data_IF_734841716493
#
_entry.id   IF_734841716493
#
_cell.length_a   1.000
_cell.length_b   1.000
_cell.length_c   1.000
_cell.angle_alpha   90.00
_cell.angle_beta   90.00
_cell.angle_gamma   90.00
#
_symmetry.space_group_name_H-M   'P 1'
#
loop_
_entity.id
_entity.type
_entity.pdbx_description
1 polymer ?
#
# COMPACT_ATOMS: atom_id res chain seq x y z
N UNK A 1 4.17 -3.07 42.26
CA UNK A 1 4.64 -3.37 40.56
C UNK A 1 3.25 -2.47 40.04
N UNK A 2 4.25 -1.48 39.30
CA UNK A 2 3.65 -0.67 38.46
C UNK A 2 2.30 -0.84 37.19
N UNK A 3 2.59 -1.85 36.83
CA UNK A 3 1.23 -2.30 36.15
C UNK A 3 0.12 -3.32 36.60
N UNK A 4 -0.08 -3.35 37.63
CA UNK A 4 -1.09 -4.02 38.23
C UNK A 4 -1.46 -3.26 39.07
N UNK A 5 -0.48 -1.86 39.81
CA UNK A 5 -0.88 -0.93 41.19
C UNK A 5 -1.62 0.05 40.34
N UNK A 6 -0.81 0.64 38.93
CA UNK A 6 -1.48 1.86 38.44
C UNK A 6 -2.53 1.36 37.37
N UNK A 7 -2.21 0.27 36.48
CA UNK A 7 -3.31 -0.03 35.38
C UNK A 7 -4.37 -0.85 35.81
N UNK A 8 -4.30 -1.71 36.89
CA UNK A 8 -4.75 -3.17 37.14
C UNK A 8 -4.66 -3.96 36.10
N UNK A 9 -3.24 -3.89 35.63
CA UNK A 9 -3.15 -5.18 34.42
C UNK A 9 -2.23 -6.07 35.29
N UNK A 10 -2.58 -7.56 35.10
CA UNK A 10 -1.93 -8.88 35.98
C UNK A 10 -0.93 -9.01 34.63
N UNK A 11 0.03 -9.34 35.10
CA UNK A 11 1.15 -10.17 34.29
C UNK A 11 0.81 -11.62 34.33
N UNK A 12 1.04 -11.75 32.52
CA UNK A 12 1.34 -13.90 32.94
C UNK A 12 2.47 -14.45 32.98
N UNK A 13 2.47 -15.11 34.37
CA UNK A 13 3.71 -16.13 34.87
C UNK A 13 3.96 -16.96 33.76
N UNK A 14 3.17 -17.72 33.08
CA UNK A 14 3.10 -18.31 31.93
C UNK A 14 4.36 -17.98 30.84
N UNK A 15 4.08 -16.75 30.17
CA UNK A 15 4.75 -15.79 29.07
C UNK A 15 5.52 -15.08 30.01
N UNK A 16 5.63 -14.73 31.05
CA UNK A 16 6.68 -13.71 31.17
C UNK A 16 7.77 -14.51 32.63
N UNK A 17 9.24 -14.51 31.72
CA UNK A 17 10.33 -15.48 32.03
C UNK A 17 11.14 -15.28 31.49
N UNK A 18 12.72 -15.28 32.48
CA UNK A 18 13.65 -14.49 32.46
C UNK A 18 14.25 -15.58 31.75
N UNK A 19 15.19 -15.58 30.77
CA UNK A 19 15.71 -17.03 30.06
C UNK A 19 17.19 -16.46 29.54
N UNK A 20 18.29 -17.26 30.13
CA UNK A 20 19.60 -17.16 29.58
C UNK A 20 19.24 -17.40 28.08
N UNK A 21 19.57 -16.34 27.32
CA UNK A 21 20.09 -16.45 25.97
C UNK A 21 21.04 -17.52 25.11
N UNK A 22 22.08 -17.98 26.19
CA UNK A 22 23.02 -18.54 26.14
C UNK A 22 22.56 -19.95 25.99
N UNK A 23 21.79 -20.46 26.81
CA UNK A 23 21.35 -21.70 27.12
C UNK A 23 20.17 -22.19 26.10
N UNK A 24 19.13 -21.00 26.37
CA UNK A 24 18.01 -21.29 25.91
C UNK A 24 17.50 -20.36 24.64
N UNK A 25 17.11 -20.82 23.35
CA UNK A 25 16.42 -19.24 22.81
C UNK A 25 15.29 -18.57 23.66
N UNK A 26 15.12 -17.37 22.79
CA UNK A 26 13.86 -16.51 23.16
C UNK A 26 12.59 -16.33 22.14
N UNK A 27 11.46 -16.31 22.01
CA UNK A 27 11.13 -15.96 20.74
C UNK A 27 10.22 -14.74 20.80
N UNK A 28 10.36 -13.74 19.68
CA UNK A 28 9.68 -12.23 20.41
C UNK A 28 9.38 -11.59 18.99
N UNK A 29 8.31 -11.65 18.44
CA UNK A 29 7.26 -10.84 17.84
C UNK A 29 7.57 -11.60 16.31
N UNK A 30 7.61 -13.42 16.24
CA UNK A 30 7.72 -14.34 15.58
C UNK A 30 8.97 -14.34 15.13
N UNK A 31 10.18 -14.38 15.63
CA UNK A 31 12.00 -14.28 15.39
C UNK A 31 12.35 -15.15 16.76
N UNK A 32 12.97 -16.18 16.41
CA UNK A 32 13.87 -16.98 17.79
C UNK A 32 14.77 -16.42 17.83
N UNK A 33 15.43 -15.68 19.13
CA UNK A 33 16.53 -15.04 19.33
C UNK A 33 17.97 -16.02 20.09
N UNK A 34 19.38 -16.53 19.85
CA UNK A 34 19.77 -17.65 20.62
C UNK A 34 21.32 -16.70 21.04
N UNK A 35 22.14 -16.62 21.88
CA UNK A 35 23.21 -16.38 21.44
C UNK A 35 23.94 -17.68 21.31
N UNK A 36 24.83 -17.05 20.23
CA UNK A 36 25.60 -18.56 20.19
C UNK A 36 27.80 -17.92 20.23
N UNK A 37 28.34 -18.51 20.19
CA UNK A 37 29.84 -18.37 20.49
C UNK A 37 30.38 -18.56 19.26
N UNK A 38 31.13 -17.64 18.22
CA UNK A 38 31.45 -17.59 17.11
C UNK A 38 32.97 -17.04 17.39
N UNK A 39 34.32 -17.68 17.48
CA UNK A 39 35.57 -17.28 17.93
C UNK A 39 35.53 -16.81 19.38
N UNK A 40 36.36 -15.98 19.99
CA UNK A 40 36.08 -15.33 21.12
C UNK A 40 34.49 -14.38 21.49
N UNK A 41 33.81 -14.06 20.81
CA UNK A 41 33.02 -13.40 20.73
C UNK A 41 31.73 -14.26 20.63
N UNK A 42 30.30 -13.35 21.58
CA UNK A 42 29.34 -14.19 21.56
C UNK A 42 28.32 -13.10 20.01
N UNK A 43 27.71 -13.90 19.40
CA UNK A 43 26.82 -13.62 18.34
C UNK A 43 25.62 -13.93 18.43
N UNK A 44 24.87 -12.83 17.90
CA UNK A 44 23.08 -12.99 18.03
C UNK A 44 22.69 -13.84 16.89
N UNK A 45 22.27 -15.53 17.01
CA UNK A 45 21.57 -16.26 15.59
C UNK A 45 19.94 -16.03 16.08
N UNK A 46 19.44 -15.33 15.05
CA UNK A 46 18.25 -14.84 15.37
C UNK A 46 17.39 -15.72 13.99
N UNK A 47 16.39 -16.47 13.95
CA UNK A 47 15.15 -17.53 13.41
C UNK A 47 14.08 -17.31 12.75
N UNK A 48 13.23 -17.59 11.90
CA UNK A 48 11.91 -17.17 11.91
C UNK A 48 11.24 -18.47 12.91
N UNK A 49 10.37 -18.05 13.59
CA UNK A 49 9.72 -18.72 14.71
C UNK A 49 9.29 -20.07 14.05
N UNK A 50 9.30 -21.40 14.54
CA UNK A 50 8.68 -22.70 14.07
C UNK A 50 7.17 -22.51 14.05
N UNK A 51 6.49 -21.58 14.79
CA UNK A 51 4.61 -21.21 14.49
C UNK A 51 4.69 -20.27 13.17
N UNK A 52 5.66 -19.34 13.24
CA UNK A 52 5.58 -18.31 11.81
C UNK A 52 5.78 -19.42 10.69
N UNK A 53 6.93 -19.78 10.80
CA UNK A 53 7.59 -20.93 9.16
C UNK A 53 6.31 -21.73 9.10
N UNK A 54 5.45 -22.81 9.81
CA UNK A 54 4.35 -23.34 9.80
C UNK A 54 3.03 -22.49 9.06
N UNK A 55 3.31 -21.51 9.73
CA UNK A 55 2.20 -20.39 9.14
C UNK A 55 1.97 -19.83 7.77
N UNK A 56 3.24 -19.59 7.32
CA UNK A 56 4.18 -19.14 5.92
C UNK A 56 3.72 -20.07 5.26
N UNK A 57 4.09 -21.47 5.84
CA UNK A 57 4.18 -22.26 4.35
C UNK A 57 2.40 -23.08 4.17
N UNK A 58 1.78 -23.24 5.23
CA UNK A 58 0.57 -23.05 4.95
C UNK A 58 -0.36 -21.75 4.12
N UNK A 59 0.11 -20.94 4.27
CA UNK A 59 -0.97 -19.67 3.55
C UNK A 59 -0.50 -19.68 1.73
N UNK A 60 1.39 -19.63 1.96
CA UNK A 60 1.78 -20.03 0.76
C UNK A 60 1.07 -21.01 -0.41
N UNK A 61 0.89 -22.80 0.64
CA UNK A 61 0.36 -23.78 -0.24
C UNK A 61 -1.00 -23.41 -0.55
N UNK A 62 -1.75 -22.86 0.64
CA UNK A 62 -3.25 -22.19 0.17
C UNK A 62 -3.62 -21.52 -0.77
N UNK A 63 -2.75 -20.77 -0.98
CA UNK A 63 -2.25 -20.02 -2.30
C UNK A 63 -1.88 -20.04 -3.52
N UNK A 64 -1.31 -21.43 -3.83
CA UNK A 64 -0.79 -21.87 -4.36
C UNK A 64 -2.11 -22.77 -5.38
N UNK A 65 -3.24 -23.60 -4.11
CA UNK A 65 -4.24 -24.39 -4.41
C UNK A 65 -5.16 -23.56 -5.33
N UNK A 66 -5.36 -21.96 -5.09
CA UNK A 66 -6.03 -20.89 -5.66
C UNK A 66 -5.73 -20.69 -6.67
N UNK A 67 -4.32 -20.67 -6.94
CA UNK A 67 -3.52 -20.44 -8.64
C UNK A 67 -3.86 -21.43 -9.39
N UNK A 68 -4.52 -22.88 -8.78
CA UNK A 68 -4.89 -24.44 -9.88
C UNK A 68 -6.45 -24.04 -10.02
N UNK A 69 -6.89 -23.07 -9.25
CA UNK A 69 -8.99 -23.18 -9.80
C UNK A 69 -8.60 -22.22 -11.02
N UNK A 70 -8.74 -22.77 -12.19
CA UNK A 70 -8.94 -22.32 -13.49
C UNK A 70 -10.31 -21.50 -14.01
N UNK A 71 -9.99 -20.22 -13.83
CA UNK A 71 -11.02 -19.60 -14.77
C UNK A 71 -10.57 -19.33 -16.18
N UNK A 72 -9.85 -18.31 -15.88
CA UNK A 72 -9.32 -17.19 -17.01
C UNK A 72 -8.03 -17.31 -16.74
N UNK A 73 -6.87 -17.27 -18.37
CA UNK A 73 -5.50 -16.63 -17.87
C UNK A 73 -5.63 -15.43 -16.97
N UNK A 74 -6.42 -14.26 -16.85
CA UNK A 74 -6.21 -13.12 -16.42
C UNK A 74 -6.40 -13.01 -14.59
N UNK A 75 -7.24 -14.47 -14.23
CA UNK A 75 -7.66 -14.53 -13.14
C UNK A 75 -6.35 -15.77 -12.52
N UNK A 76 -5.66 -16.30 -12.97
CA UNK A 76 -4.42 -16.96 -12.80
C UNK A 76 -3.45 -15.84 -12.36
N UNK A 77 -3.00 -14.69 -13.42
CA UNK A 77 -2.44 -13.80 -13.44
C UNK A 77 -2.35 -13.08 -12.15
N UNK A 78 -3.55 -12.69 -11.53
CA UNK A 78 -3.98 -11.78 -10.23
C UNK A 78 -3.92 -12.74 -9.39
N UNK A 79 -4.06 -14.20 -9.07
CA UNK A 79 -3.45 -15.00 -7.95
C UNK A 79 -2.06 -15.18 -7.82
N UNK A 80 -1.19 -15.15 -9.19
CA UNK A 80 -0.22 -15.20 -8.93
C UNK A 80 0.63 -13.60 -8.17
N UNK A 81 -0.17 -12.73 -8.90
CA UNK A 81 0.06 -11.54 -7.84
C UNK A 81 -0.19 -11.27 -6.46
N UNK A 82 -0.98 -12.08 -6.11
CA UNK A 82 -1.32 -12.08 -4.67
C UNK A 82 0.09 -12.89 -4.48
N UNK A 83 0.10 -14.23 -4.63
CA UNK A 83 1.24 -14.88 -3.81
C UNK A 83 2.51 -14.23 -3.84
N UNK A 84 2.53 -13.75 -5.05
CA UNK A 84 3.99 -12.43 -5.23
C UNK A 84 4.08 -11.68 -4.28
N UNK A 85 2.89 -10.84 -3.86
CA UNK A 85 2.57 -9.87 -2.81
C UNK A 85 3.24 -10.22 -1.40
N UNK A 86 2.99 -11.71 -0.92
CA UNK A 86 2.62 -12.45 0.21
C UNK A 86 4.35 -12.52 0.69
N UNK A 87 4.98 -13.21 -0.77
CA UNK A 87 6.14 -13.59 -0.68
C UNK A 87 7.19 -12.07 -0.62
N UNK A 88 7.01 -11.22 -0.87
CA UNK A 88 7.82 -9.50 -0.99
C UNK A 88 7.40 -8.94 0.70
N UNK A 89 6.07 -9.35 1.26
CA UNK A 89 5.54 -9.13 2.67
C UNK A 89 6.29 -9.81 3.52
N UNK A 90 6.62 -11.28 3.49
CA UNK A 90 7.21 -11.81 4.03
C UNK A 90 8.96 -11.76 4.49
N UNK A 91 9.62 -11.38 2.80
CA UNK A 91 10.78 -11.24 3.14
C UNK A 91 11.03 -9.99 3.90
N UNK A 92 10.24 -8.68 3.53
CA UNK A 92 10.51 -7.25 4.21
C UNK A 92 10.72 -7.73 5.47
N UNK A 93 9.80 -8.41 6.10
CA UNK A 93 9.44 -8.64 7.42
C UNK A 93 10.61 -9.31 8.21
N UNK A 94 11.02 -10.18 7.46
CA UNK A 94 11.42 -11.58 8.36
C UNK A 94 13.34 -11.20 7.70
N UNK A 95 13.50 -10.58 6.90
CA UNK A 95 14.82 -10.19 6.34
C UNK A 95 15.73 -9.60 7.31
N UNK A 96 15.13 -9.54 8.52
CA UNK A 96 16.13 -9.18 9.61
C UNK A 96 16.78 -10.01 10.63
N UNK A 97 16.13 -10.93 10.24
CA UNK A 97 16.51 -12.56 10.59
C UNK A 97 18.35 -12.90 10.10
N UNK A 98 18.83 -13.03 11.00
CA UNK A 98 20.35 -13.60 10.35
C UNK A 98 20.55 -14.80 9.71
N UNK A 99 19.87 -15.75 10.36
CA UNK A 99 19.52 -17.25 9.50
C UNK A 99 18.17 -17.37 8.37
N UNK A 100 17.68 -16.41 7.64
CA UNK A 100 16.38 -16.37 7.73
C UNK A 100 16.21 -17.28 5.79
N UNK A 101 17.89 -16.77 5.32
CA UNK A 101 17.42 -17.43 3.75
C UNK A 101 17.60 -18.79 4.40
N UNK A 102 18.36 -19.48 5.21
CA UNK A 102 18.31 -21.21 5.65
C UNK A 102 16.88 -21.02 5.93
N UNK A 103 16.50 -20.94 6.67
CA UNK A 103 14.74 -20.80 7.36
C UNK A 103 13.78 -21.37 6.08
N UNK A 104 14.03 -20.28 5.44
CA UNK A 104 12.90 -20.05 3.89
C UNK A 104 13.58 -20.88 3.02
N UNK A 105 14.66 -22.06 2.66
CA UNK A 105 15.29 -22.94 1.89
C UNK A 105 14.26 -23.87 1.38
N UNK A 106 14.08 -24.34 3.40
CA UNK A 106 13.63 -25.75 3.38
C UNK A 106 12.14 -25.39 2.58
N UNK A 107 11.26 -24.46 3.29
CA UNK A 107 10.07 -24.12 2.66
C UNK A 107 10.15 -23.96 0.92
N UNK A 108 11.12 -23.44 0.59
CA UNK A 108 11.19 -22.60 -0.86
C UNK A 108 11.44 -24.30 -1.79
N UNK A 109 11.83 -25.38 -0.86
CA UNK A 109 11.89 -26.59 -1.67
C UNK A 109 10.83 -27.31 -1.53
N UNK A 110 9.98 -27.19 -0.69
CA UNK A 110 8.93 -27.44 -0.70
C UNK A 110 7.43 -27.21 -1.81
N UNK A 111 7.49 -25.79 -1.86
CA UNK A 111 6.65 -25.48 -2.68
C UNK A 111 7.02 -25.33 -3.84
N UNK A 112 8.34 -25.35 -4.45
CA UNK A 112 8.86 -25.70 -5.57
C UNK A 112 8.42 -26.92 -6.23
N UNK A 113 8.62 -28.10 -5.45
CA UNK A 113 7.44 -29.17 -5.45
C UNK A 113 6.24 -29.55 -5.97
N UNK A 114 5.55 -28.32 -5.12
CA UNK A 114 4.27 -28.40 -5.09
C UNK A 114 3.56 -28.04 -6.10
N UNK A 115 4.62 -26.59 -6.76
CA UNK A 115 4.20 -26.14 -8.10
C UNK A 115 4.40 -26.99 -8.82
N UNK A 116 5.99 -27.79 -9.15
CA UNK A 116 6.03 -28.51 -10.10
C UNK A 116 4.89 -29.55 -10.75
N UNK A 117 4.68 -29.93 -9.09
CA UNK A 117 3.66 -31.40 -9.66
C UNK A 117 2.20 -31.00 -9.58
N UNK A 118 2.16 -29.87 -9.66
CA UNK A 118 0.90 -29.14 -10.08
C UNK A 118 0.29 -28.54 -11.05
N UNK A 119 1.13 -27.88 -11.85
CA UNK A 119 1.97 -26.74 -13.43
C UNK A 119 2.86 -27.23 -14.40
N UNK A 120 3.18 -28.71 -13.37
CA UNK A 120 3.88 -29.37 -14.91
C UNK A 120 3.24 -29.58 -16.52
N UNK A 121 2.04 -30.07 -16.31
CA UNK A 121 0.79 -29.80 -17.73
C UNK A 121 0.56 -28.42 -17.89
N UNK A 122 0.67 -27.59 -17.06
CA UNK A 122 0.06 -26.02 -17.70
C UNK A 122 1.82 -25.47 -17.68
N UNK A 123 2.37 -25.56 -18.20
CA UNK A 123 3.92 -25.09 -18.82
C UNK A 123 4.66 -24.66 -18.14
N UNK A 124 4.40 -24.92 -16.64
CA UNK A 124 5.75 -23.86 -15.05
C UNK A 124 6.92 -24.00 -16.13
N UNK A 125 7.11 -23.17 -16.12
CA UNK A 125 8.89 -23.12 -16.92
C UNK A 125 10.36 -22.04 -16.10
N UNK A 126 11.14 -22.39 -16.71
CA UNK A 126 12.14 -21.44 -15.75
C UNK A 126 12.56 -20.24 -17.28
N UNK A 127 11.92 -20.67 -18.28
CA UNK A 127 12.14 -19.66 -19.05
C UNK A 127 11.24 -18.50 -19.20
N UNK A 128 11.59 -16.98 -19.17
CA UNK A 128 10.10 -15.89 -19.34
C UNK A 128 11.33 -14.79 -18.81
N UNK A 129 10.52 -13.46 -19.42
CA UNK A 129 10.69 -12.75 -19.09
C UNK A 129 9.75 -11.72 -18.66
N UNK A 130 10.21 -11.03 -17.38
CA UNK A 130 8.96 -9.89 -17.15
C UNK A 130 9.79 -8.33 -17.82
N UNK A 131 8.55 -7.95 -18.21
CA UNK A 131 8.52 -6.53 -18.98
C UNK A 131 8.17 -5.69 -18.23
N UNK A 132 7.82 -5.93 -16.97
CA UNK A 132 7.23 -5.03 -16.19
C UNK A 132 7.77 -4.00 -15.13
N UNK A 133 7.33 -2.70 -14.89
CA UNK A 133 8.67 -1.84 -14.36
C UNK A 133 8.45 -2.07 -12.69
N UNK A 134 6.88 -3.05 -11.76
CA UNK A 134 7.21 -3.02 -10.51
C UNK A 134 8.60 -3.70 -9.57
N UNK A 135 8.29 -2.32 -9.16
CA UNK A 135 9.56 -2.03 -7.98
C UNK A 135 10.23 -3.35 -7.04
N UNK A 136 8.92 -4.03 -6.45
CA UNK A 136 8.70 -4.76 -5.71
C UNK A 136 9.41 -6.54 -6.19
N UNK A 137 8.87 -5.92 -8.13
CA UNK A 137 8.99 -7.82 -8.46
C UNK A 137 10.63 -7.59 -9.11
N UNK A 138 10.97 -6.68 -9.57
CA UNK A 138 12.24 -6.67 -10.41
C UNK A 138 13.74 -7.11 -9.48
N UNK A 139 13.86 -7.09 -8.40
CA UNK A 139 15.21 -7.10 -7.54
C UNK A 139 14.87 -8.78 -7.52
N UNK A 140 13.61 -9.28 -8.07
CA UNK A 140 13.68 -11.22 -8.05
C UNK A 140 14.31 -11.37 -9.42
N UNK A 141 14.16 -10.79 -10.21
CA UNK A 141 14.66 -11.42 -11.94
C UNK A 141 15.62 -11.47 -12.02
N UNK A 142 16.89 -10.95 -10.78
CA UNK A 142 18.52 -11.70 -10.74
C UNK A 142 18.17 -13.27 -10.11
N UNK A 143 17.19 -14.16 -9.69
CA UNK A 143 17.34 -15.30 -9.24
C UNK A 143 16.93 -16.66 -10.19
N UNK A 144 18.31 -17.44 -10.14
CA UNK A 144 18.08 -18.73 -10.98
C UNK A 144 16.81 -19.42 -10.17
N UNK A 145 16.36 -19.12 -9.75
CA UNK A 145 15.20 -20.30 -8.71
C UNK A 145 13.72 -19.09 -9.41
N UNK A 146 13.60 -18.53 -10.30
CA UNK A 146 12.26 -17.74 -10.92
C UNK A 146 11.73 -18.88 -11.56
N UNK A 147 10.24 -19.02 -11.44
CA UNK A 147 9.77 -19.81 -12.28
C UNK A 147 8.44 -18.68 -12.78
N UNK A 148 7.90 -19.54 -14.12
CA UNK A 148 6.98 -18.57 -14.66
C UNK A 148 5.66 -19.69 -15.20
N UNK A 149 4.55 -18.88 -15.13
CA UNK A 149 2.92 -19.67 -15.72
C UNK A 149 2.59 -18.76 -16.28
N UNK A 150 2.23 -19.03 -17.40
CA UNK A 150 1.01 -18.22 -17.75
C UNK A 150 2.29 -17.00 -18.48
N UNK A 151 3.31 -16.94 -18.23
CA UNK A 151 3.98 -15.90 -18.89
C UNK A 151 4.34 -15.05 -17.58
N UNK A 152 3.53 -15.09 -16.88
CA UNK A 152 4.12 -14.14 -15.12
C UNK A 152 5.37 -14.83 -14.54
N UNK A 153 6.39 -13.65 -13.57
CA UNK A 153 6.71 -14.61 -13.04
C UNK A 153 6.40 -14.76 -11.49
N UNK A 154 6.84 -15.98 -11.26
CA UNK A 154 6.41 -16.43 -9.20
C UNK A 154 7.70 -16.28 -8.55
N UNK A 155 7.66 -15.53 -7.32
CA UNK A 155 8.74 -15.25 -6.44
C UNK A 155 9.22 -16.62 -5.69
N UNK A 156 10.45 -16.56 -5.48
CA UNK A 156 10.75 -18.05 -4.84
C UNK A 156 11.31 -17.29 -3.23
N UNK A 157 10.13 -17.97 -2.35
CA UNK A 157 10.14 -17.83 -0.90
C UNK A 157 11.80 -17.96 -0.20
N UNK A 158 12.41 -18.34 -0.97
CA UNK A 158 13.93 -18.93 -0.47
C UNK A 158 15.03 -18.02 -0.82
N UNK A 159 14.38 -16.73 -1.79
CA UNK A 159 15.30 -15.95 -2.21
C UNK A 159 15.35 -14.86 -1.35
N UNK A 160 15.48 -14.68 -0.05
CA UNK A 160 15.17 -13.88 0.94
C UNK A 160 16.89 -13.64 1.46
N UNK A 161 17.45 -12.41 0.89
CA UNK A 161 18.92 -12.11 1.88
C UNK A 161 18.70 -11.38 3.41
N UNK A 162 19.61 -11.33 4.00
CA UNK A 162 19.32 -11.31 5.26
C UNK A 162 19.62 -9.50 5.09
N UNK A 163 18.92 -8.47 5.83
CA UNK A 163 19.58 -7.17 6.23
C UNK A 163 19.42 -6.78 7.12
N UNK A 164 21.43 -6.12 7.21
CA UNK A 164 21.63 -5.70 8.31
C UNK A 164 20.89 -4.92 8.87
N UNK A 165 20.59 -4.59 10.10
CA UNK A 165 19.64 -3.68 10.85
C UNK A 165 20.99 -2.65 11.32
N UNK A 166 20.82 -1.74 10.58
CA UNK A 166 21.54 -0.04 11.31
C UNK A 166 20.37 0.27 12.66
N UNK A 167 21.45 0.46 13.55
CA UNK A 167 21.11 0.99 14.88
C UNK A 167 20.04 2.39 14.74
N UNK A 168 19.52 2.52 15.55
CA UNK A 168 18.35 3.21 15.89
C UNK A 168 19.19 4.85 15.46
N UNK A 169 18.95 5.66 14.54
CA UNK A 169 20.06 6.95 14.74
C UNK A 169 19.53 7.86 16.44
N UNK A 170 20.84 8.34 16.95
CA UNK A 170 20.48 8.56 18.19
C UNK A 170 19.92 10.10 17.69
N UNK A 171 20.10 10.49 16.91
CA UNK A 171 19.39 12.23 16.90
C UNK A 171 18.06 11.94 16.68
N UNK A 172 17.68 11.05 15.83
CA UNK A 172 15.79 10.75 16.07
C UNK A 172 15.44 11.41 16.48
N UNK A 173 15.21 12.39 17.58
CA UNK A 173 14.02 12.32 18.56
C UNK A 173 13.10 13.54 18.39
N UNK A 174 11.90 12.55 18.72
CA UNK A 174 10.60 13.81 18.24
C UNK A 174 10.80 14.87 19.60
N UNK A 175 11.12 14.97 20.81
CA UNK A 175 10.90 15.62 21.71
C UNK A 175 12.17 17.34 21.48
N UNK A 176 13.47 16.75 20.29
CA UNK A 176 13.89 17.96 20.15
C UNK A 176 13.76 18.51 18.79
N UNK A 177 14.03 19.88 18.66
CA UNK A 177 13.67 20.72 17.53
C UNK A 177 14.62 19.95 16.12
N UNK A 178 15.69 19.24 16.56
CA UNK A 178 17.10 18.90 15.73
C UNK A 178 16.42 17.60 14.97
N UNK A 179 16.24 16.76 16.50
CA UNK A 179 15.68 15.89 16.14
C UNK A 179 13.85 15.75 14.98
N UNK A 180 13.45 16.72 15.39
CA UNK A 180 11.77 17.01 14.49
C UNK A 180 12.19 17.00 13.09
N UNK A 181 13.41 17.87 13.33
CA UNK A 181 13.63 18.14 11.48
C UNK A 181 14.00 17.47 10.66
N UNK A 182 14.80 15.69 11.13
CA UNK A 182 15.10 14.50 10.76
C UNK A 182 14.06 13.67 10.25
N UNK A 183 12.59 13.94 11.67
CA UNK A 183 11.71 13.18 11.04
C UNK A 183 10.98 13.48 9.84
N UNK A 184 11.08 15.31 9.59
CA UNK A 184 10.24 15.81 8.74
C UNK A 184 10.67 16.05 7.59
N UNK A 185 11.77 15.97 7.24
CA UNK A 185 12.87 15.84 6.20
C UNK A 185 12.64 14.59 5.48
N UNK A 186 12.01 13.34 5.99
CA UNK A 186 10.91 12.33 5.35
C UNK A 186 9.47 13.03 4.88
N UNK A 187 9.29 13.93 4.95
CA UNK A 187 7.95 14.44 4.60
C UNK A 187 7.96 15.41 3.77
N UNK A 188 8.76 15.56 2.44
CA UNK A 188 9.07 16.52 1.69
C UNK A 188 7.81 16.46 0.58
N UNK A 189 6.82 15.84 0.94
CA UNK A 189 5.47 15.61 -0.25
C UNK A 189 5.06 16.49 -0.72
N UNK A 190 5.07 17.98 0.47
CA UNK A 190 4.37 19.14 0.56
C UNK A 190 5.12 20.48 1.60
N UNK A 191 5.54 21.61 0.92
CA UNK A 191 5.80 22.69 2.11
C UNK A 191 4.95 22.78 3.62
N UNK A 192 5.77 22.76 4.65
CA UNK A 192 5.43 22.77 5.97
C UNK A 192 4.64 23.76 5.82
N UNK A 193 5.07 25.35 5.20
CA UNK A 193 3.91 26.73 5.71
C UNK A 193 2.13 25.87 5.17
N UNK A 194 2.33 25.32 4.06
CA UNK A 194 0.77 24.59 3.74
C UNK A 194 0.25 23.88 4.51
N UNK A 195 0.83 22.66 5.45
CA UNK A 195 0.63 22.52 6.31
C UNK A 195 0.03 22.91 7.42
N UNK A 196 0.75 24.04 7.83
CA UNK A 196 0.87 25.11 9.10
C UNK A 196 -0.39 25.87 8.72
N UNK A 197 -0.54 26.86 6.93
CA UNK A 197 -1.80 27.01 7.14
C UNK A 197 -3.04 26.57 7.17
N UNK A 198 -3.11 25.05 6.76
CA UNK A 198 -4.17 24.12 6.68
C UNK A 198 -4.47 23.66 8.62
N UNK A 199 -3.40 23.94 9.33
CA UNK A 199 -4.12 23.66 10.36
C UNK A 199 -4.39 24.87 11.13
N UNK A 200 -4.10 26.13 11.00
CA UNK A 200 -4.51 27.50 11.44
C UNK A 200 -5.74 27.54 10.42
N UNK A 201 -6.70 27.10 9.75
CA UNK A 201 -7.61 27.33 9.01
C UNK A 201 -8.87 26.03 8.79
N UNK A 202 -8.58 25.90 10.04
CA UNK A 202 -9.82 24.76 9.57
C UNK A 202 -11.03 25.05 8.99
N UNK A 203 -11.78 24.09 8.94
CA UNK A 203 -13.35 24.35 7.82
C UNK A 203 -14.29 23.94 9.37
N UNK A 204 -14.85 25.48 9.84
CA UNK A 204 -15.50 25.72 10.72
C UNK A 204 -17.20 25.89 10.02
N UNK A 205 -17.90 24.78 9.95
CA UNK A 205 -19.36 24.81 9.86
C UNK A 205 -19.93 23.28 10.24
N UNK A 206 -21.42 23.09 10.17
CA UNK A 206 -22.35 22.12 10.88
C UNK A 206 -21.45 21.19 10.23
N UNK A 207 -21.28 21.08 8.98
CA UNK A 207 -20.72 19.88 8.36
C UNK A 207 -19.03 19.00 8.92
N UNK A 208 -18.62 19.86 9.40
CA UNK A 208 -17.36 20.06 9.52
C UNK A 208 -16.59 19.26 10.77
N UNK A 209 -16.33 17.96 10.82
CA UNK A 209 -16.25 17.48 12.38
C UNK A 209 -14.39 17.88 12.35
N UNK A 210 -14.43 17.35 13.83
CA UNK A 210 -12.74 17.11 14.11
C UNK A 210 -11.91 16.06 13.20
N UNK A 211 -12.41 15.20 13.00
CA UNK A 211 -11.76 14.04 12.18
C UNK A 211 -12.38 14.24 10.75
N UNK A 212 -12.88 15.33 10.32
CA UNK A 212 -13.00 16.30 8.58
C UNK A 212 -11.97 16.86 8.53
N UNK A 213 -11.11 17.73 9.80
CA UNK A 213 -10.71 18.48 9.98
C UNK A 213 -9.12 17.72 9.64
N UNK A 214 -9.19 17.00 10.62
CA UNK A 214 -7.92 15.91 10.58
C UNK A 214 -7.49 15.20 9.32
N UNK A 215 -8.62 14.32 8.39
CA UNK A 215 -8.67 14.05 7.39
C UNK A 215 -8.35 14.44 6.01
N UNK A 216 -8.66 16.17 6.40
CA UNK A 216 -8.17 17.42 5.08
C UNK A 216 -6.54 17.57 4.71
N UNK A 217 -6.36 17.09 5.95
CA UNK A 217 -4.48 17.55 6.34
C UNK A 217 -4.21 16.44 5.57
N UNK A 218 -4.35 15.22 6.50
CA UNK A 218 -3.87 13.47 5.81
C UNK A 218 -3.99 13.42 4.37
N UNK A 219 -4.78 14.17 3.83
CA UNK A 219 -5.66 13.61 2.37
C UNK A 219 -4.35 14.71 1.49
N UNK A 220 -4.12 16.01 1.97
CA UNK A 220 -2.84 17.38 1.09
C UNK A 220 -1.96 16.82 0.95
N UNK A 221 -1.37 15.83 2.03
CA UNK A 221 0.39 14.78 2.11
C UNK A 221 -0.32 14.35 0.94
N UNK A 222 -1.20 13.36 1.08
CA UNK A 222 -1.32 12.13 0.62
C UNK A 222 -1.60 12.16 -1.32
N UNK A 223 -2.21 13.28 -1.27
CA UNK A 223 -2.24 13.94 -2.51
C UNK A 223 -1.19 14.67 -3.05
N UNK A 224 -0.20 14.86 -1.93
CA UNK A 224 1.11 15.42 -2.62
C UNK A 224 0.68 17.04 -2.95
N UNK A 225 -0.38 17.89 -2.25
CA UNK A 225 -1.04 18.77 -2.93
C UNK A 225 -1.91 19.15 -3.98
N UNK A 226 -2.00 17.64 -4.60
CA UNK A 226 -2.44 17.84 -5.76
C UNK A 226 -4.21 17.63 -5.66
N UNK A 227 -4.98 18.15 -7.40
CA UNK A 227 -6.37 17.66 -7.29
C UNK A 227 -6.21 16.30 -7.91
N UNK A 228 -7.33 15.65 -7.32
CA UNK A 228 -7.29 14.15 -7.04
C UNK A 228 -7.30 13.92 -9.09
N UNK A 229 -8.21 14.60 -9.20
CA UNK A 229 -8.60 14.57 -10.53
C UNK A 229 -7.52 15.16 -11.65
N UNK A 230 -7.50 16.38 -11.67
CA UNK A 230 -6.40 17.03 -12.58
C UNK A 230 -5.02 16.54 -12.45
N UNK A 231 -4.25 16.03 -11.18
CA UNK A 231 -2.68 16.19 -11.06
C UNK A 231 -2.39 17.47 -10.88
N UNK A 232 -3.33 18.55 -10.69
CA UNK A 232 -2.48 20.21 -11.21
C UNK A 232 -2.61 20.12 -9.39
N UNK A 233 -1.50 21.25 -8.61
CA UNK A 233 -1.03 21.73 -7.91
C UNK A 233 -2.92 22.51 -6.93
N UNK A 234 -2.82 22.30 -5.70
CA UNK A 234 -4.20 23.12 -5.21
C UNK A 234 -3.31 24.32 -4.77
N UNK A 235 -4.46 25.55 -5.04
CA UNK A 235 -4.21 26.45 -4.09
C UNK A 235 -5.03 26.43 -3.09
N UNK A 236 -4.20 26.72 -1.79
CA UNK A 236 -5.02 26.51 -0.56
C UNK A 236 -6.62 26.72 -0.03
N UNK A 237 -7.02 28.04 -0.81
CA UNK A 237 -8.03 29.35 -0.65
C UNK A 237 -9.03 28.49 -2.05
N UNK A 238 -8.70 27.67 -3.19
CA UNK A 238 -9.41 27.10 -3.88
C UNK A 238 -9.40 25.22 -3.52
N UNK A 239 -8.87 25.31 -2.94
CA UNK A 239 -9.34 23.69 -2.20
C UNK A 239 -10.41 23.46 -1.66
N UNK A 240 -11.01 22.22 -2.12
CA UNK A 240 -12.10 21.95 -1.62
C UNK A 240 -12.38 20.26 -1.42
N UNK A 241 -12.30 19.93 0.31
CA UNK A 241 -12.87 18.36 0.33
C UNK A 241 -14.08 18.19 0.22
N UNK A 242 -13.85 16.89 -0.92
CA UNK A 242 -15.37 16.24 -1.23
C UNK A 242 -15.63 15.23 -0.97
N UNK A 243 -16.60 14.84 -0.35
CA UNK A 243 -17.20 13.42 0.61
C UNK A 243 -17.91 13.03 -1.03
N UNK A 244 -16.79 11.63 -1.44
CA UNK A 244 -17.52 10.97 -2.58
C UNK A 244 -18.95 10.27 -2.70
N UNK A 245 -19.60 9.94 -1.21
CA UNK A 245 -21.15 9.61 -0.67
C UNK A 245 -21.39 10.91 -0.07
N UNK A 246 -22.20 11.57 -0.60
CA UNK A 246 -23.16 12.82 -0.08
C UNK A 246 -22.79 12.75 1.57
N UNK A 247 -22.58 13.67 2.47
CA UNK A 247 -22.35 13.93 3.92
C UNK A 247 -23.57 13.99 4.11
N UNK A 248 -24.84 14.60 3.77
CA UNK A 248 -26.12 14.56 3.99
C UNK A 248 -26.81 12.83 4.38
N UNK A 249 -26.46 11.90 3.13
CA UNK A 249 -27.03 10.38 3.70
C UNK A 249 -25.92 9.97 4.13
N UNK A 250 -24.37 10.32 4.30
CA UNK A 250 -23.83 9.56 4.87
C UNK A 250 -23.11 9.60 6.51
N UNK A 251 -23.50 11.26 6.62
CA UNK A 251 -22.64 11.38 7.65
C UNK A 251 -21.07 11.00 8.17
N UNK A 252 -20.29 10.53 7.27
CA UNK A 252 -19.16 10.01 7.19
C UNK A 252 -17.87 10.57 6.85
N UNK A 253 -17.20 11.65 7.65
CA UNK A 253 -16.07 12.10 7.69
C UNK A 253 -14.98 11.63 7.20
N UNK A 254 -14.60 10.15 7.08
CA UNK A 254 -13.33 9.13 7.02
C UNK A 254 -12.86 9.37 6.24
N UNK A 255 -11.67 8.94 6.14
CA UNK A 255 -10.54 9.55 5.23
C UNK A 255 -11.38 8.66 3.87
N UNK A 256 -11.37 7.26 3.78
CA UNK A 256 -11.86 6.91 3.06
C UNK A 256 -13.20 7.26 2.03
N UNK A 257 -13.54 8.53 2.69
CA UNK A 257 -14.86 8.62 2.13
C UNK A 257 -14.55 9.93 1.47
N UNK A 258 -13.64 10.72 1.97
CA UNK A 258 -12.77 12.02 1.42
C UNK A 258 -11.96 12.24 0.22
N UNK A 259 -11.74 13.21 -0.25
CA UNK A 259 -10.54 13.62 -1.43
C UNK A 259 -10.50 15.11 -1.69
N UNK A 260 -9.64 15.49 -1.70
CA UNK A 260 -9.89 17.02 -2.52
C UNK A 260 -9.33 16.97 -3.96
N UNK A 261 -9.75 17.99 -4.29
CA UNK A 261 -10.70 18.40 -5.12
C UNK A 261 -9.84 20.12 -5.44
N UNK A 262 -9.71 21.02 -6.91
CA UNK A 262 -10.19 22.28 -7.32
C UNK A 262 -11.14 22.72 -6.85
N UNK A 263 -11.83 23.68 -6.93
CA UNK A 263 -13.42 24.45 -6.93
C UNK A 263 -13.66 23.86 -7.81
N UNK A 264 -13.05 23.64 -9.21
CA UNK A 264 -13.83 24.09 -10.37
C UNK A 264 -13.95 22.46 -10.81
N UNK A 265 -12.94 21.20 -10.00
CA UNK A 265 -13.77 19.97 -10.39
C UNK A 265 -14.65 19.59 -9.24
N UNK A 266 -14.49 20.39 -8.08
CA UNK A 266 -15.73 20.18 -7.34
C UNK A 266 -16.90 20.45 -7.79
N UNK A 267 -17.40 21.81 -8.46
CA UNK A 267 -18.19 21.85 -9.24
C UNK A 267 -18.60 21.01 -10.24
N UNK A 268 -17.76 20.82 -11.03
CA UNK A 268 -17.98 19.30 -12.36
C UNK A 268 -18.64 18.37 -11.78
N UNK A 269 -18.08 18.04 -10.57
CA UNK A 269 -18.45 16.59 -10.09
C UNK A 269 -20.22 16.99 -9.57
N UNK A 270 -20.63 17.87 -9.56
CA UNK A 270 -22.19 18.32 -9.04
C UNK A 270 -22.64 18.70 -10.06
N UNK A 271 -21.94 19.03 -11.19
CA UNK A 271 -23.12 19.63 -12.15
C UNK A 271 -24.14 19.21 -12.84
N UNK A 272 -25.25 19.57 -12.77
CA UNK A 272 -26.08 19.25 -13.76
C UNK A 272 -26.47 19.46 -15.31
N UNK A 273 -25.92 20.27 -15.33
CA UNK A 273 -25.93 21.53 -16.79
C UNK A 273 -25.40 21.18 -17.74
N UNK A 274 -25.78 20.16 -18.88
CA UNK A 274 -24.96 19.36 -19.85
C UNK A 274 -24.15 20.57 -20.16
N UNK A 275 -24.37 21.98 -20.78
CA UNK A 275 -23.67 22.96 -21.78
C UNK A 275 -22.62 23.27 -20.66
N UNK A 276 -22.61 23.42 -19.31
CA UNK A 276 -21.41 24.11 -18.43
C UNK A 276 -20.61 22.82 -18.54
N UNK A 277 -21.09 21.31 -18.47
CA UNK A 277 -20.32 20.41 -18.04
C UNK A 277 -19.16 20.43 -19.21
N UNK A 278 -19.79 20.73 -20.76
CA UNK A 278 -18.86 20.51 -21.42
C UNK A 278 -17.48 21.86 -21.60
N UNK A 279 -18.45 22.62 -21.26
CA UNK A 279 -17.28 24.19 -21.21
C UNK A 279 -16.35 23.82 -20.18
N UNK A 280 -16.53 23.42 -18.72
CA UNK A 280 -15.96 22.81 -17.96
C UNK A 280 -14.74 21.89 -18.53
N UNK A 281 -14.87 21.06 -19.31
CA UNK A 281 -13.97 19.77 -20.17
C UNK A 281 -13.52 20.44 -21.08
N UNK A 282 -13.82 21.59 -22.00
CA UNK A 282 -13.04 22.37 -22.52
C UNK A 282 -11.72 23.46 -22.23
N UNK A 283 -11.92 23.70 -20.80
CA UNK A 283 -11.64 25.60 -20.61
C UNK A 283 -10.39 24.49 -19.44
N UNK A 284 -10.64 23.46 -19.08
CA UNK A 284 -9.55 22.62 -18.23
C UNK A 284 -9.21 21.67 -19.38
N UNK A 285 -9.12 21.46 -20.10
CA UNK A 285 -8.33 20.84 -21.12
C UNK A 285 -8.36 19.24 -20.34
N UNK A 286 -9.20 18.58 -20.11
CA UNK A 286 -9.57 17.42 -19.50
C UNK A 286 -9.35 16.27 -20.20
N UNK A 287 -8.48 15.42 -20.34
CA UNK A 287 -8.25 13.99 -21.08
C UNK A 287 -9.44 12.94 -20.78
N UNK A 288 -9.03 12.07 -21.44
CA UNK A 288 -10.44 11.14 -20.92
C UNK A 288 -10.29 10.56 -20.36
N UNK A 289 -8.89 9.99 -19.52
CA UNK A 289 -9.00 9.46 -18.47
C UNK A 289 -8.84 10.69 -16.91
N UNK A 290 -8.82 11.71 -17.48
CA UNK A 290 -9.59 13.03 -16.17
C UNK A 290 -10.98 12.98 -16.12
N UNK A 291 -11.86 12.46 -17.37
CA UNK A 291 -13.31 12.60 -17.25
C UNK A 291 -13.76 11.36 -16.76
N UNK A 292 -12.63 10.07 -16.91
CA UNK A 292 -13.32 8.99 -16.05
C UNK A 292 -13.32 9.00 -14.95
N UNK A 293 -12.36 9.60 -14.26
CA UNK A 293 -12.23 10.10 -12.94
C UNK A 293 -13.24 11.12 -12.14
N UNK A 294 -13.54 11.81 -13.20
CA UNK A 294 -14.97 12.74 -12.59
C UNK A 294 -16.52 11.68 -12.73
N UNK A 295 -16.63 11.35 -13.54
CA UNK A 295 -17.45 9.72 -13.91
C UNK A 295 -17.45 8.99 -12.36
N UNK A 296 -16.43 8.92 -11.77
CA UNK A 296 -16.33 7.70 -10.87
C UNK A 296 -16.99 8.76 -9.67
N UNK A 297 -16.38 10.14 -9.60
CA UNK A 297 -17.42 10.44 -8.49
C UNK A 297 -18.73 11.08 -8.62
N UNK A 298 -18.88 11.64 -9.99
CA UNK A 298 -20.28 12.04 -10.27
C UNK A 298 -21.52 10.23 -9.81
N UNK A 299 -21.30 9.01 -9.92
CA UNK A 299 -21.61 8.28 -10.07
C UNK A 299 -21.65 7.77 -8.28
N UNK A 300 -21.10 8.00 -7.94
CA UNK A 300 -20.98 8.15 -5.81
C UNK A 300 -21.95 9.52 -5.68
N UNK A 301 -22.18 10.20 -6.00
CA UNK A 301 -23.36 11.46 -5.61
C UNK A 301 -24.49 10.96 -6.27
N UNK A 302 -24.70 10.03 -7.25
CA UNK A 302 -26.05 9.97 -7.73
C UNK A 302 -25.78 10.92 -8.94
N UNK A 303 -24.90 11.32 -9.59
CA UNK A 303 -25.13 11.95 -11.31
C UNK A 303 -24.95 11.47 -12.29
N UNK A 304 -25.32 11.71 -13.58
CA UNK A 304 -25.30 10.93 -14.73
C UNK A 304 -24.19 11.50 -15.28
N UNK A 305 -23.58 10.20 -16.07
CA UNK A 305 -22.02 10.08 -16.62
C UNK A 305 -21.67 10.69 -17.77
N UNK A 306 -20.87 11.50 -17.63
CA UNK A 306 -20.48 12.37 -18.78
C UNK A 306 -19.66 11.59 -19.81
N UNK A 307 -20.15 11.94 -21.42
CA UNK A 307 -19.73 11.08 -22.34
C UNK A 307 -18.31 10.90 -22.80
N UNK A 308 -17.83 9.73 -23.52
CA UNK A 308 -16.30 9.81 -24.02
C UNK A 308 -16.03 10.91 -24.80
N UNK A 309 -15.26 12.21 -24.96
CA UNK A 309 -14.79 13.56 -25.58
C UNK A 309 -15.09 12.69 -27.38
N UNK A 310 -14.74 11.83 -27.52
CA UNK A 310 -14.50 11.42 -29.17
C UNK A 310 -16.60 11.37 -29.27
N UNK A 311 -17.23 11.58 -28.37
CA UNK A 311 -18.86 10.95 -28.64
C UNK A 311 -19.94 12.50 -28.74
N UNK A 312 -18.91 13.33 -28.20
CA UNK A 312 -19.25 14.68 -28.35
C UNK A 312 -19.56 16.01 -28.74
N UNK A 313 -19.22 15.02 -30.44
CA UNK A 313 -19.40 16.37 -31.31
C UNK A 313 -20.76 17.13 -31.95
N UNK A 314 -20.11 18.57 -31.91
CA UNK A 314 -21.01 19.14 -31.54
C UNK A 314 -22.11 18.83 -33.11
N UNK A 315 -23.33 19.22 -32.63
CA UNK A 315 -24.85 19.25 -33.68
C UNK A 315 -24.59 20.68 -34.29
N UNK A 316 -23.73 21.28 -34.75
CA UNK A 316 -23.81 22.59 -35.29
C UNK A 316 -23.33 22.73 -36.78
N UNK A 317 -22.53 21.72 -37.17
CA UNK A 317 -22.14 21.45 -38.75
C UNK A 317 -23.03 21.14 -39.71
N UNK A 318 -24.25 20.67 -39.17
CA UNK A 318 -24.97 20.14 -40.31
C UNK A 318 -26.25 21.06 -41.00
N UNK A 319 -25.39 21.96 -41.19
CA UNK A 319 -26.66 23.20 -41.39
C UNK A 319 -25.87 24.41 -42.47
N UNK A 320 -24.92 23.96 -43.16
CA UNK A 320 -24.61 24.57 -44.46
C UNK A 320 -23.50 23.77 -45.43
N UNK A 321 -24.58 22.72 -45.77
CA UNK A 321 -25.30 22.09 -47.13
C UNK A 321 -26.44 22.20 -47.64
N UNK A 322 -26.93 23.24 -48.15
CA UNK A 322 -28.26 23.05 -49.01
C UNK A 322 -27.63 24.26 -49.69
#
# INVERSE_FOLDING_TARGET
MWLKERLKLPISEEKSKITNLKRKSSEFLGITLKMVKKNHRFVCYSHVALKARKRIKRQLKDQIKRIQRKESKITTIREIQKYNSMVIGIHNYYSIATHVSKDFESIGLQLHRSFYNRFREEGITKKGSYNGHDKGILPYMESKRIRYLVDYPILPIGFVRTKTIKGRNKNLNKYTPEGRILVHNNQQSVAEWKIQWLREHPVINERATVEYNDNRISLFIAQKGKCAITGNELFLDDMHCHHKKQWSESKDDSYRNLVLLSKEMHKLVHCTDEVKIRDYIHWNKLSNSQVDKVNKFRKLVNKTTILPLCEQLPKYEQLTLF
#
